data_IF_742391301029
#
_entry.id   IF_742391301029
#
_cell.length_a   1.000
_cell.length_b   1.000
_cell.length_c   1.000
_cell.angle_alpha   90.00
_cell.angle_beta   90.00
_cell.angle_gamma   90.00
#
_symmetry.space_group_name_H-M   'P 1'
#
loop_
_entity.id
_entity.type
_entity.pdbx_description
1 polymer ?
#
# COMPACT_ATOMS: atom_id res chain seq x y z
N UNK A 1 19.38 5.52 -11.42
CA UNK A 1 19.79 4.66 -12.23
C UNK A 1 20.97 3.63 -11.67
N UNK A 2 20.32 2.38 -11.25
CA UNK A 2 21.71 1.34 -10.30
C UNK A 2 21.96 0.45 -10.96
N UNK A 3 23.46 0.25 -11.43
CA UNK A 3 23.86 -0.88 -12.31
C UNK A 3 23.93 -1.43 -10.75
N UNK A 4 23.96 -3.32 -11.49
CA UNK A 4 24.16 -4.50 -10.90
C UNK A 4 25.37 -5.19 -11.66
N UNK A 5 26.37 -5.85 -10.85
CA UNK A 5 27.18 -7.04 -11.32
C UNK A 5 26.13 -8.52 -10.53
N UNK A 6 26.46 -9.30 -12.28
CA UNK A 6 26.13 -10.64 -11.56
C UNK A 6 26.58 -11.61 -10.64
N UNK A 7 25.88 -11.44 -9.41
CA UNK A 7 26.42 -12.02 -7.64
C UNK A 7 25.89 -13.53 -7.47
N UNK A 8 27.16 -14.19 -7.35
CA UNK A 8 26.90 -15.48 -6.59
C UNK A 8 26.72 -15.65 -4.99
N UNK A 9 25.68 -15.50 -4.61
CA UNK A 9 25.80 -15.30 -2.70
C UNK A 9 25.50 -16.99 -2.51
N UNK A 10 26.13 -16.70 -1.37
CA UNK A 10 26.16 -17.96 -0.51
C UNK A 10 25.70 -18.08 1.30
N UNK A 11 25.40 -18.76 1.83
CA UNK A 11 24.47 -18.65 3.32
C UNK A 11 23.73 -18.20 3.85
N UNK A 12 23.54 -17.26 4.88
CA UNK A 12 22.32 -16.82 4.79
C UNK A 12 22.91 -15.08 5.29
N UNK A 13 21.52 -14.42 5.60
CA UNK A 13 21.40 -12.85 5.12
C UNK A 13 20.04 -12.19 6.30
N UNK A 14 20.58 -11.67 6.63
CA UNK A 14 19.26 -10.26 7.32
C UNK A 14 18.48 -10.11 6.77
N UNK A 15 17.29 -10.08 6.31
CA UNK A 15 16.60 -8.88 6.00
C UNK A 15 15.45 -8.38 6.26
N UNK A 16 15.36 -7.10 7.19
CA UNK A 16 14.87 -5.92 7.71
C UNK A 16 13.62 -5.58 6.70
N UNK A 17 12.54 -5.98 7.11
CA UNK A 17 11.38 -5.08 6.57
C UNK A 17 11.23 -3.91 7.03
N UNK A 18 10.53 -3.23 6.15
CA UNK A 18 10.13 -1.59 6.54
C UNK A 18 8.73 -1.66 7.76
N UNK A 19 8.13 -1.60 9.06
CA UNK A 19 7.38 -1.21 9.33
C UNK A 19 6.20 -1.37 8.33
N UNK A 20 4.78 -1.67 8.51
CA UNK A 20 3.60 -2.07 7.58
C UNK A 20 3.18 -0.58 7.47
N UNK A 21 2.97 -0.26 6.35
CA UNK A 21 2.63 1.36 5.97
C UNK A 21 0.89 1.34 6.01
N UNK A 22 0.28 -0.33 5.91
CA UNK A 22 -1.11 -0.27 5.68
C UNK A 22 -1.59 -0.10 6.98
N UNK A 23 -0.66 -0.65 8.64
CA UNK A 23 -0.89 -0.43 9.69
C UNK A 23 -0.55 1.33 10.17
N UNK A 24 0.55 1.30 9.87
CA UNK A 24 1.12 3.21 9.91
C UNK A 24 0.01 4.30 9.51
N UNK A 25 -0.22 4.14 8.11
CA UNK A 25 -1.65 4.80 8.20
C UNK A 25 -2.75 4.66 9.00
N UNK A 26 -3.00 3.75 9.07
CA UNK A 26 -4.14 3.66 10.09
C UNK A 26 -4.31 4.16 11.25
N UNK A 27 -3.33 3.34 12.21
CA UNK A 27 -2.89 4.29 13.42
C UNK A 27 -2.76 5.75 13.53
N UNK A 28 -1.75 6.46 12.36
CA UNK A 28 -2.23 7.57 12.40
C UNK A 28 -3.05 8.43 12.23
N UNK A 29 -3.97 7.72 11.36
CA UNK A 29 -5.31 8.05 11.08
C UNK A 29 -5.53 8.40 12.28
N UNK A 30 -6.13 7.55 13.13
CA UNK A 30 -6.87 7.11 14.33
C UNK A 30 -5.88 8.10 15.90
N UNK A 31 -4.97 7.68 15.51
CA UNK A 31 -4.27 8.26 16.74
C UNK A 31 -4.52 10.00 16.74
N UNK A 32 -4.09 10.55 15.39
CA UNK A 32 -4.64 11.97 15.28
C UNK A 32 -5.95 12.67 15.78
N UNK A 33 -7.10 11.64 15.76
CA UNK A 33 -8.74 11.76 16.16
C UNK A 33 -8.47 11.68 17.71
N UNK A 34 -7.45 11.05 18.23
CA UNK A 34 -7.99 10.29 19.81
C UNK A 34 -7.46 11.22 20.72
N UNK A 35 -7.98 11.68 22.16
CA UNK A 35 -7.81 12.39 22.97
C UNK A 35 -6.33 12.40 23.67
N UNK A 36 -6.15 11.10 23.59
CA UNK A 36 -4.25 10.47 24.21
C UNK A 36 -3.38 10.81 23.31
N UNK A 37 -2.15 10.38 23.89
CA UNK A 37 -0.77 9.78 23.32
C UNK A 37 -1.00 8.55 22.68
N UNK A 38 -1.21 8.35 21.37
CA UNK A 38 -0.85 6.85 20.40
C UNK A 38 0.88 6.67 20.27
N UNK A 39 1.61 5.89 21.26
CA UNK A 39 3.05 5.84 20.60
C UNK A 39 3.04 4.64 19.69
N UNK A 40 3.31 4.52 18.48
CA UNK A 40 3.57 3.98 17.77
C UNK A 40 5.39 3.11 17.62
N UNK A 41 5.55 1.99 17.95
CA UNK A 41 7.11 1.61 17.83
C UNK A 41 7.26 0.38 16.61
N UNK A 42 8.12 0.59 16.02
CA UNK A 42 8.09 -0.38 15.28
C UNK A 42 9.92 -0.63 14.72
N UNK A 43 10.44 -1.73 14.16
CA UNK A 43 11.33 -1.93 13.56
C UNK A 43 11.94 -1.38 12.12
N UNK A 44 13.25 -0.98 11.78
CA UNK A 44 13.67 -0.36 10.33
C UNK A 44 13.03 1.10 10.05
N UNK A 45 12.69 1.30 9.05
CA UNK A 45 12.96 2.80 8.25
C UNK A 45 11.32 2.99 8.02
N UNK A 46 10.31 3.77 8.92
CA UNK A 46 8.85 3.79 7.42
C UNK A 46 9.32 4.19 6.06
N UNK A 47 7.96 4.01 5.44
CA UNK A 47 8.52 4.39 3.79
C UNK A 47 7.38 5.90 4.00
N UNK A 48 7.76 6.18 2.71
CA UNK A 48 7.52 7.92 2.24
C UNK A 48 5.85 7.92 2.54
N UNK A 49 5.12 6.84 2.09
CA UNK A 49 3.41 6.84 2.25
C UNK A 49 3.33 7.14 3.99
N UNK A 50 4.18 6.54 4.83
CA UNK A 50 3.82 6.95 6.03
C UNK A 50 4.31 8.06 6.58
N UNK A 51 4.97 8.62 5.93
CA UNK A 51 5.53 10.37 6.31
C UNK A 51 4.49 11.22 5.50
N UNK A 52 4.00 10.79 4.55
CA UNK A 52 3.04 11.59 4.06
C UNK A 52 1.94 11.68 4.48
N UNK A 53 1.44 10.39 5.31
CA UNK A 53 -0.09 11.02 6.14
C UNK A 53 0.33 11.38 7.28
N UNK A 54 1.85 11.34 7.76
CA UNK A 54 2.04 11.41 9.35
C UNK A 54 2.62 13.12 9.38
N UNK A 55 2.74 13.68 7.58
CA UNK A 55 2.39 15.37 7.61
C UNK A 55 1.10 15.84 7.10
N UNK A 56 0.40 15.25 6.50
CA UNK A 56 -0.82 15.81 6.34
C UNK A 56 -1.71 15.76 7.49
N UNK A 57 -1.57 15.09 8.68
CA UNK A 57 -2.03 14.73 9.56
C UNK A 57 -1.68 15.86 10.53
N UNK A 58 -0.03 16.32 11.20
CA UNK A 58 0.44 17.16 11.49
C UNK A 58 -0.50 18.99 10.72
N UNK A 59 -0.52 19.01 9.64
CA UNK A 59 -0.64 19.88 8.68
C UNK A 59 -2.47 20.40 9.35
N UNK A 60 -3.61 19.30 9.60
CA UNK A 60 -4.57 18.85 10.04
C UNK A 60 -4.45 19.54 11.71
N UNK A 61 -2.97 19.64 12.12
CA UNK A 61 -3.47 20.03 13.78
C UNK A 61 -3.10 19.29 14.84
N UNK A 62 -2.44 17.91 14.10
CA UNK A 62 -1.93 16.57 15.36
C UNK A 62 -0.18 17.05 15.60
N UNK A 63 -0.27 17.12 16.65
CA UNK A 63 1.15 16.88 16.97
C UNK A 63 1.96 15.49 16.28
N UNK A 64 3.11 15.49 15.83
CA UNK A 64 3.86 14.09 15.69
C UNK A 64 5.20 14.42 16.22
N UNK A 65 5.71 13.42 17.13
CA UNK A 65 7.46 13.61 17.18
C UNK A 65 7.73 12.30 16.78
N UNK A 66 9.07 12.46 15.41
CA UNK A 66 9.47 11.14 14.81
C UNK A 66 10.63 10.71 15.50
N UNK A 67 10.71 9.86 15.93
CA UNK A 67 11.72 9.61 16.89
C UNK A 67 12.34 7.93 15.98
N UNK A 68 13.42 7.56 15.93
CA UNK A 68 14.00 6.34 15.28
C UNK A 68 12.85 5.29 16.37
N UNK A 69 12.66 4.43 15.30
CA UNK A 69 11.84 3.05 16.08
C UNK A 69 10.49 3.32 16.51
N UNK A 70 10.21 4.70 16.85
CA UNK A 70 8.79 5.25 17.53
C UNK A 70 8.34 6.64 16.82
N UNK A 71 7.36 6.93 17.32
CA UNK A 71 6.26 7.78 16.34
C UNK A 71 5.31 8.11 17.50
N UNK A 72 5.45 9.22 18.20
CA UNK A 72 4.15 9.68 19.41
C UNK A 72 3.29 10.73 18.93
N UNK A 73 2.45 10.49 18.64
CA UNK A 73 1.50 11.31 18.13
C UNK A 73 0.17 11.77 19.52
N UNK A 74 0.02 12.59 19.39
CA UNK A 74 -1.26 13.82 20.04
C UNK A 74 -1.98 14.12 19.02
N UNK A 75 -3.19 13.62 19.33
CA UNK A 75 -4.31 14.39 18.49
C UNK A 75 -4.80 15.87 18.96
N UNK A 76 -5.05 16.29 17.99
CA UNK A 76 -5.68 17.48 18.27
C UNK A 76 -6.31 17.59 19.09
N UNK A 77 -6.32 18.61 20.57
CA UNK A 77 -6.81 19.08 21.38
C UNK A 77 -8.51 19.59 21.08
N UNK A 78 -7.68 20.72 20.00
CA UNK A 78 -9.58 21.24 19.25
C UNK A 78 -10.26 20.34 18.07
N UNK A 79 -9.43 19.43 18.27
CA UNK A 79 -10.27 18.64 16.58
C UNK A 79 -9.14 18.93 15.47
N UNK A 80 -9.41 18.55 14.48
CA UNK A 80 -9.03 18.67 13.40
C UNK A 80 -9.25 19.77 12.12
N UNK A 81 -8.59 20.33 11.53
CA UNK A 81 -9.02 21.37 10.88
C UNK A 81 -8.19 21.30 9.11
N UNK A 82 -8.94 22.40 8.14
CA UNK A 82 -8.22 22.33 6.87
C UNK A 82 -7.35 23.14 6.93
N UNK A 83 -6.03 23.17 6.66
CA UNK A 83 -5.20 23.99 6.45
C UNK A 83 -4.90 24.56 4.99
N UNK A 84 -4.79 26.10 5.09
CA UNK A 84 -4.45 27.16 3.78
C UNK A 84 -3.60 26.50 2.87
N UNK A 85 -2.57 25.43 3.35
CA UNK A 85 -1.81 24.91 2.11
C UNK A 85 -2.31 23.91 1.45
N UNK A 86 -0.81 23.42 0.38
CA UNK A 86 -1.93 21.71 0.23
C UNK A 86 -1.37 20.85 0.88
N UNK A 87 -2.27 19.69 1.03
CA UNK A 87 -1.92 18.15 2.00
C UNK A 87 -1.25 17.56 0.66
N UNK A 88 0.13 17.57 0.80
CA UNK A 88 0.89 16.26 0.09
C UNK A 88 1.16 15.45 0.26
N UNK A 89 0.26 14.32 -0.34
CA UNK A 89 0.06 12.64 -0.07
C UNK A 89 1.47 11.68 -0.69
N UNK A 90 2.30 12.51 -1.29
CA UNK A 90 3.30 11.89 -2.03
C UNK A 90 3.31 10.81 -3.05
N UNK A 91 3.49 9.64 -3.02
CA UNK A 91 2.90 8.95 -4.02
C UNK A 91 1.97 8.16 -3.18
N UNK A 92 1.56 8.25 -2.06
CA UNK A 92 0.50 7.52 -1.37
C UNK A 92 -1.46 7.46 -1.62
N UNK A 93 -1.53 6.68 -2.50
CA UNK A 93 -3.21 6.94 -2.81
C UNK A 93 -4.04 6.88 -1.24
N UNK A 94 -3.66 5.52 -0.44
CA UNK A 94 -4.09 5.51 0.62
C UNK A 94 -4.52 6.63 1.64
N UNK A 95 -3.29 7.68 1.93
CA UNK A 95 -3.21 8.94 2.03
C UNK A 95 -3.85 9.97 1.21
N UNK A 96 -4.35 9.92 0.09
CA UNK A 96 -4.66 10.83 -0.48
C UNK A 96 -6.24 10.45 -0.19
N UNK A 97 -6.62 9.30 0.19
CA UNK A 97 -8.24 8.50 -0.07
C UNK A 97 -8.59 9.07 1.08
N UNK A 98 -7.98 8.93 2.93
CA UNK A 98 -8.05 9.29 4.05
C UNK A 98 -8.46 10.62 4.29
N UNK A 99 -7.24 11.12 3.79
CA UNK A 99 -6.84 12.57 3.99
C UNK A 99 -8.58 13.49 3.13
N UNK A 100 -8.81 13.11 2.08
CA UNK A 100 -9.92 13.37 1.66
C UNK A 100 -11.38 12.78 1.83
N UNK A 101 -11.28 12.11 2.85
CA UNK A 101 -12.41 12.14 3.77
C UNK A 101 -12.31 12.38 4.75
N UNK A 102 -11.38 12.26 5.56
CA UNK A 102 -11.14 13.21 6.62
C UNK A 102 -11.52 14.89 6.56
N UNK A 103 -10.73 15.41 5.45
CA UNK A 103 -11.45 16.43 5.22
C UNK A 103 -12.71 17.05 4.63
N UNK A 104 -13.53 15.70 4.12
CA UNK A 104 -15.28 16.11 3.87
C UNK A 104 -15.94 15.98 5.20
N UNK A 105 -14.91 15.93 6.33
CA UNK A 105 -15.65 16.31 7.52
C UNK A 105 -15.56 17.45 8.35
N UNK A 106 -14.74 17.63 7.61
CA UNK A 106 -14.43 19.36 8.31
C UNK A 106 -15.45 20.47 7.32
N UNK A 107 -14.77 21.69 8.48
CA UNK A 107 -15.41 22.79 7.46
C UNK A 107 -14.27 23.81 6.28
N UNK A 108 -14.50 23.63 5.16
CA UNK A 108 -13.69 24.75 4.68
C UNK A 108 -13.23 24.11 3.41
N UNK A 109 -12.36 24.21 3.10
CA UNK A 109 -12.06 23.60 1.21
C UNK A 109 -10.29 23.06 1.29
N UNK A 110 -10.56 21.93 0.91
CA UNK A 110 -8.97 21.16 1.51
C UNK A 110 -8.83 20.70 0.25
N UNK A 111 -7.27 21.24 -0.47
CA UNK A 111 -6.87 21.14 -1.51
C UNK A 111 -5.52 19.99 -1.52
N UNK A 112 -5.72 19.05 -2.00
CA UNK A 112 -4.49 17.69 -2.13
C UNK A 112 -4.38 17.22 -3.19
N UNK A 113 -2.95 16.78 -2.66
CA UNK A 113 -2.10 17.01 -4.13
C UNK A 113 -1.15 15.87 -4.15
N UNK A 114 -0.51 15.43 -4.77
CA UNK A 114 1.17 14.31 -4.75
C UNK A 114 1.92 14.64 -5.84
N UNK A 115 3.01 13.19 -5.77
CA UNK A 115 3.56 13.29 -6.82
C UNK A 115 3.13 12.92 -8.51
N UNK A 116 3.65 12.65 -9.66
CA UNK A 116 3.49 13.00 -10.74
C UNK A 116 2.94 11.25 -11.01
N UNK A 117 3.40 10.35 -10.01
CA UNK A 117 1.81 9.06 -10.12
C UNK A 117 1.04 8.70 -9.50
N UNK A 118 0.93 9.69 -8.34
CA UNK A 118 0.03 9.73 -7.98
C UNK A 118 -1.48 10.30 -8.71
N UNK A 119 -1.04 11.47 -9.35
CA UNK A 119 -1.55 12.46 -10.42
C UNK A 119 -2.76 11.24 -11.76
N UNK A 120 -1.70 10.64 -12.15
CA UNK A 120 -2.16 9.59 -13.00
C UNK A 120 -3.48 8.82 -12.36
N UNK A 121 -3.32 8.37 -11.08
CA UNK A 121 -4.70 7.54 -10.51
C UNK A 121 -5.58 8.29 -10.58
N UNK A 122 -6.88 7.42 -10.44
CA UNK A 122 -8.48 8.00 -10.36
C UNK A 122 -8.47 7.72 -8.59
N UNK A 123 -9.41 7.95 -7.91
CA UNK A 123 -10.06 7.32 -6.65
C UNK A 123 -11.86 7.80 -7.17
N UNK A 124 -11.91 7.60 -8.59
CA UNK A 124 -13.97 7.56 -8.65
C UNK A 124 -14.65 7.24 -7.70
N UNK A 125 -14.55 6.12 -7.55
CA UNK A 125 -15.57 5.56 -6.34
C UNK A 125 -15.28 6.44 -4.72
N UNK A 126 -14.68 6.88 -4.68
CA UNK A 126 -14.37 7.42 -2.91
C UNK A 126 -15.11 8.96 -3.36
N UNK A 127 -14.95 9.95 -4.72
CA UNK A 127 -14.86 10.75 -5.02
C UNK A 127 -16.59 11.28 -5.14
N UNK A 128 -17.50 10.52 -5.82
CA UNK A 128 -18.68 10.14 -6.29
C UNK A 128 -19.08 9.69 -4.66
N UNK A 129 -19.08 8.96 -4.24
CA UNK A 129 -19.76 8.81 -2.55
C UNK A 129 -19.38 10.05 -1.78
N UNK A 130 -18.53 10.75 -1.49
CA UNK A 130 -18.30 12.33 -1.16
C UNK A 130 -19.47 13.29 -1.83
N UNK A 131 -19.43 13.07 -2.95
CA UNK A 131 -20.15 14.01 -3.90
C UNK A 131 -21.73 13.68 -3.75
N UNK A 132 -22.16 12.50 -3.23
CA UNK A 132 -23.38 11.93 -2.82
C UNK A 132 -23.51 12.51 -1.53
N UNK A 133 -22.93 12.33 -0.70
CA UNK A 133 -22.61 13.10 0.43
C UNK A 133 -23.08 14.63 0.73
N UNK A 134 -22.86 15.40 -0.26
CA UNK A 134 -22.83 16.56 -0.55
C UNK A 134 -21.58 17.70 -0.35
N UNK A 135 -20.79 17.09 -0.76
CA UNK A 135 -19.43 17.58 -0.98
C UNK A 135 -18.96 18.36 -2.47
N UNK A 136 -18.30 19.19 -2.54
CA UNK A 136 -18.38 19.17 -3.99
C UNK A 136 -16.57 19.00 -4.09
N UNK A 137 -16.17 18.06 -5.07
CA UNK A 137 -15.18 17.96 -5.81
C UNK A 137 -14.74 18.13 -7.30
N UNK A 138 -13.26 18.70 -7.18
CA UNK A 138 -12.99 19.44 -8.41
C UNK A 138 -12.41 18.54 -9.68
N UNK A 139 -11.83 17.02 -9.18
CA UNK A 139 -11.59 16.35 -9.84
C UNK A 139 -11.18 14.45 -8.87
N UNK A 140 -11.38 13.79 -9.81
CA UNK A 140 -11.40 12.58 -9.24
C UNK A 140 -10.01 11.85 -9.26
N UNK A 141 -9.23 12.59 -9.88
CA UNK A 141 -7.59 12.31 -9.39
C UNK A 141 -7.13 14.11 -8.70
N UNK A 142 -5.85 13.48 -7.99
CA UNK A 142 -5.19 14.59 -7.27
C UNK A 142 -4.61 15.57 -8.88
N UNK A 143 -3.95 16.88 -8.84
CA UNK A 143 -4.51 18.02 -7.89
C UNK A 143 -6.27 17.71 -7.57
N UNK A 144 -6.38 18.10 -6.27
CA UNK A 144 -8.04 18.29 -6.06
C UNK A 144 -8.39 19.30 -4.94
N UNK A 145 -9.84 19.52 -5.30
CA UNK A 145 -10.34 20.53 -4.04
C UNK A 145 -11.71 19.63 -3.45
N UNK A 146 -11.84 19.90 -2.38
CA UNK A 146 -12.77 19.15 -1.86
C UNK A 146 -13.43 20.42 -0.77
N UNK A 147 -14.48 20.98 -1.28
CA UNK A 147 -15.72 21.95 -0.56
C UNK A 147 -16.49 21.27 0.29
N UNK A 148 -16.80 22.34 0.92
CA UNK A 148 -18.21 21.71 1.35
C UNK A 148 -18.00 20.81 2.60
N UNK A 149 -19.02 20.28 3.35
CA UNK A 149 -19.09 19.55 4.43
C UNK A 149 -19.78 18.21 4.27
N UNK A 150 -19.78 16.88 4.39
CA UNK A 150 -21.06 15.97 4.31
C UNK A 150 -22.22 16.25 5.09
N UNK A 151 -23.47 16.54 4.35
CA UNK A 151 -24.63 17.18 4.72
C UNK A 151 -25.73 16.50 4.45
N UNK A 152 -25.36 15.07 3.26
CA UNK A 152 -26.03 14.05 3.08
C UNK A 152 -26.25 12.87 4.04
N UNK A 153 -27.29 11.97 4.25
CA UNK A 153 -27.06 10.82 5.18
C UNK A 153 -26.81 9.16 4.27
N UNK A 154 -27.25 9.19 2.90
CA UNK A 154 -27.02 8.19 1.92
C UNK A 154 -26.00 8.22 1.03
N UNK A 155 -25.22 7.38 0.43
CA UNK A 155 -24.66 7.15 -0.60
C UNK A 155 -24.46 5.92 -1.29
N UNK A 156 -23.60 5.60 -2.16
CA UNK A 156 -23.36 4.58 -2.53
C UNK A 156 -21.99 4.40 -2.89
N UNK A 157 -21.15 3.47 -2.59
CA UNK A 157 -19.76 2.97 -2.38
C UNK A 157 -19.16 1.80 -3.40
N UNK A 158 -18.25 2.45 -4.46
CA UNK A 158 -17.47 1.05 -5.33
C UNK A 158 -16.40 0.78 -4.62
N UNK A 159 -16.70 -0.63 -4.32
CA UNK A 159 -15.25 -1.14 -4.19
C UNK A 159 -14.38 -2.26 -5.19
N UNK A 160 -14.94 -2.38 -6.36
CA UNK A 160 -14.71 -2.92 -7.41
C UNK A 160 -13.03 -2.96 -7.72
N UNK A 161 -12.48 -1.45 -7.12
CA UNK A 161 -10.85 -1.01 -7.78
C UNK A 161 -10.21 -1.52 -6.52
N UNK A 162 -11.00 -1.35 -5.37
CA UNK A 162 -10.27 -1.10 -3.93
C UNK A 162 -11.00 -0.92 -3.19
N UNK A 163 -10.27 -1.30 -1.75
CA UNK A 163 -10.83 -1.08 -0.42
C UNK A 163 -10.70 0.16 0.34
N UNK A 164 -9.96 0.92 -0.84
CA UNK A 164 -9.41 2.67 0.05
C UNK A 164 -10.18 3.59 0.43
N UNK A 165 -11.70 3.25 -0.37
CA UNK A 165 -12.29 4.11 -0.25
C UNK A 165 -13.42 3.91 0.71
N UNK A 166 -13.47 2.32 1.10
CA UNK A 166 -14.32 2.38 2.54
C UNK A 166 -13.69 2.45 3.69
N UNK A 167 -11.95 1.97 3.51
CA UNK A 167 -11.00 2.36 4.35
C UNK A 167 -11.00 4.48 5.47
N UNK A 168 -10.91 4.40 3.89
CA UNK A 168 -11.02 6.31 4.02
C UNK A 168 -12.01 6.74 5.14
N UNK A 169 -13.31 6.49 4.46
CA UNK A 169 -14.67 6.69 4.99
C UNK A 169 -14.85 6.05 6.84
N UNK A 170 -14.26 4.87 6.87
CA UNK A 170 -14.35 4.35 8.27
C UNK A 170 -13.54 4.75 9.13
N UNK A 171 -11.96 5.84 8.52
CA UNK A 171 -11.35 6.18 9.50
C UNK A 171 -11.71 7.62 9.60
N UNK A 172 -12.37 8.08 8.79
CA UNK A 172 -12.92 9.39 8.82
C UNK A 172 -14.01 9.54 9.86
N UNK A 173 -14.82 8.74 9.71
CA UNK A 173 -15.94 8.73 10.50
C UNK A 173 -15.89 8.88 12.43
N UNK A 174 -14.89 9.01 12.88
CA UNK A 174 -14.68 10.08 13.78
C UNK A 174 -15.52 11.33 14.20
N UNK A 175 -15.18 11.99 12.85
CA UNK A 175 -15.41 13.05 12.99
C UNK A 175 -16.38 13.34 11.92
N UNK A 176 -17.63 12.53 11.53
CA UNK A 176 -18.40 12.96 10.70
C UNK A 176 -19.84 14.11 11.41
N UNK A 177 -20.05 14.65 10.74
CA UNK A 177 -21.33 15.43 11.42
C UNK A 177 -22.31 14.91 11.84
N UNK A 178 -23.06 13.92 10.93
CA UNK A 178 -24.08 12.87 11.02
C UNK A 178 -24.07 11.50 11.02
N UNK A 179 -24.82 10.14 11.46
CA UNK A 179 -24.67 9.29 10.76
C UNK A 179 -25.17 8.94 9.44
N UNK A 180 -24.24 8.24 8.83
CA UNK A 180 -24.60 8.11 7.10
C UNK A 180 -24.59 6.27 6.98
N UNK A 181 -24.98 5.98 6.07
CA UNK A 181 -25.62 4.76 5.25
C UNK A 181 -24.72 4.94 3.93
N UNK A 182 -23.89 3.97 3.83
CA UNK A 182 -22.78 3.79 2.34
C UNK A 182 -23.52 2.03 2.07
N UNK A 183 -24.24 2.21 1.02
CA UNK A 183 -24.81 1.06 0.12
C UNK A 183 -23.49 0.65 -0.75
N UNK A 184 -22.70 -0.19 -0.17
CA UNK A 184 -21.72 -0.82 -0.78
C UNK A 184 -22.22 -1.87 -2.21
N UNK A 185 -21.26 -1.73 -3.32
CA UNK A 185 -21.38 -2.17 -4.70
C UNK A 185 -19.97 -2.50 -5.30
N UNK A 186 -20.31 -3.93 -6.27
CA UNK A 186 -19.19 -4.31 -7.17
C UNK A 186 -18.91 -5.02 -6.58
N UNK A 187 -17.89 -6.23 -7.09
CA UNK A 187 -17.06 -6.85 -6.57
C UNK A 187 -16.13 -6.53 -5.68
N UNK A 188 -16.21 -7.19 -4.38
CA UNK A 188 -14.99 -7.30 -3.11
C UNK A 188 -13.23 -7.46 -3.59
N UNK A 189 -12.55 -6.56 -3.36
CA UNK A 189 -11.32 -7.10 -3.70
C UNK A 189 -10.76 -6.04 -2.77
N UNK A 190 -9.11 -6.67 -2.30
CA UNK A 190 -8.76 -6.34 -1.32
C UNK A 190 -9.22 -6.15 0.04
N UNK A 191 -9.93 -7.58 0.32
CA UNK A 191 -10.69 -7.70 1.77
C UNK A 191 -10.15 -7.59 3.30
N UNK A 192 -8.73 -8.31 2.74
CA UNK A 192 -7.70 -8.22 4.25
C UNK A 192 -7.10 -6.79 4.41
N UNK A 193 -7.48 -5.76 3.57
CA UNK A 193 -6.90 -4.27 4.37
C UNK A 193 -8.14 -3.96 4.35
N UNK A 194 -9.48 -4.23 4.21
CA UNK A 194 -10.80 -3.76 5.28
C UNK A 194 -10.85 -4.75 6.27
N UNK A 195 -10.60 -5.86 6.42
CA UNK A 195 -10.26 -6.69 7.70
C UNK A 195 -9.35 -6.05 8.72
N UNK A 196 -8.00 -5.36 8.36
CA UNK A 196 -7.41 -4.40 9.32
C UNK A 196 -8.04 -3.37 9.33
N UNK A 197 -8.62 -2.48 8.58
CA UNK A 197 -9.15 -1.38 9.30
C UNK A 197 -10.51 -1.62 10.01
N UNK A 198 -11.16 -2.72 9.67
CA UNK A 198 -12.80 -3.00 11.21
C UNK A 198 -11.65 -3.56 12.00
N UNK A 199 -10.61 -4.11 12.08
CA UNK A 199 -9.50 -4.76 13.69
C UNK A 199 -9.03 -3.42 14.06
N UNK A 200 -8.26 -2.30 13.40
CA UNK A 200 -7.68 -1.13 14.13
C UNK A 200 -9.10 -0.46 14.60
N UNK A 201 -10.29 -0.06 14.15
CA UNK A 201 -11.05 0.81 14.66
C UNK A 201 -11.79 -0.04 15.61
N UNK A 202 -11.49 -1.52 15.56
CA UNK A 202 -11.91 -1.74 17.00
C UNK A 202 -11.67 -1.95 18.15
N UNK A 203 -10.05 -1.61 17.84
CA UNK A 203 -8.84 -1.39 18.96
C UNK A 203 -9.17 -0.23 19.64
N UNK A 204 -9.51 0.48 18.64
CA UNK A 204 -9.52 2.23 18.63
C UNK A 204 -10.88 2.16 19.90
N UNK A 205 -12.20 1.82 19.97
CA UNK A 205 -13.80 1.67 20.68
C UNK A 205 -14.37 1.79 19.71
N UNK A 206 -14.59 1.47 18.46
CA UNK A 206 -15.90 1.27 17.41
C UNK A 206 -15.62 -0.02 16.62
N UNK A 207 -16.23 -1.19 17.05
CA UNK A 207 -16.26 -2.01 15.54
C UNK A 207 -17.47 -1.82 15.01
N UNK A 208 -17.08 -2.27 13.74
CA UNK A 208 -17.75 -1.58 12.07
C UNK A 208 -17.76 -2.61 11.46
N UNK A 209 -18.80 -2.45 10.03
CA UNK A 209 -19.09 -3.85 9.76
C UNK A 209 -20.15 -3.58 8.99
N UNK A 210 -19.69 -4.21 7.55
CA UNK A 210 -20.86 -4.63 6.56
C UNK A 210 -22.31 -5.20 6.87
N UNK A 211 -23.18 -4.99 7.12
CA UNK A 211 -24.20 -5.70 7.05
C UNK A 211 -25.27 -5.75 5.99
N UNK A 212 -26.01 -6.70 5.09
CA UNK A 212 -26.49 -6.51 3.94
C UNK A 212 -26.45 -5.11 2.98
N UNK A 213 -24.72 -5.78 2.63
CA UNK A 213 -24.38 -4.77 2.06
C UNK A 213 -24.42 -3.38 1.68
N UNK A 214 -24.44 -2.56 3.56
CA UNK A 214 -24.88 -1.55 4.10
C UNK A 214 -23.46 -1.86 4.89
N UNK A 215 -22.66 -0.24 5.30
CA UNK A 215 -21.74 0.15 6.23
C UNK A 215 -22.91 1.34 7.15
N UNK A 216 -22.54 0.89 8.04
CA UNK A 216 -23.41 2.25 8.94
C UNK A 216 -22.52 2.58 9.35
N UNK A 217 -21.93 4.26 9.60
CA UNK A 217 -20.88 5.64 9.98
C UNK A 217 -21.30 6.35 10.70
N UNK A 218 -21.18 6.70 11.97
CA UNK A 218 -21.42 7.85 12.18
C UNK A 218 -20.23 8.45 13.03
N UNK A 219 -20.32 9.65 14.35
CA UNK A 219 -19.40 10.16 15.45
C UNK A 219 -18.80 9.22 16.38
N UNK A 220 -17.54 9.51 16.92
CA UNK A 220 -17.83 8.21 17.60
C UNK A 220 -16.26 9.08 18.12
N UNK A 221 -16.13 8.52 19.67
CA UNK A 221 -14.85 8.86 20.59
C UNK A 221 -13.83 8.01 20.16
N UNK A 222 -12.77 8.34 19.81
CA UNK A 222 -11.51 7.39 19.47
C UNK A 222 -10.41 7.27 21.02
N UNK A 223 -10.37 6.25 21.36
CA UNK A 223 -9.79 5.45 22.35
C UNK A 223 -8.65 4.81 22.04
N UNK A 224 -7.53 5.15 21.14
CA UNK A 224 -6.38 4.27 20.88
C UNK A 224 -5.29 3.38 21.81
N UNK A 225 -5.35 2.20 21.89
CA UNK A 225 -4.08 2.30 22.52
C UNK A 225 -3.21 3.06 22.98
N UNK A 226 -2.49 3.05 24.01
CA UNK A 226 -1.14 4.40 24.84
C UNK A 226 -0.01 3.24 23.68
N UNK A 227 0.34 2.16 23.89
CA UNK A 227 1.12 1.46 22.88
C UNK A 227 0.65 0.76 21.78
N UNK A 228 1.89 0.65 21.11
CA UNK A 228 0.88 0.19 19.49
C UNK A 228 2.79 -0.21 18.60
N UNK A 229 2.72 -1.68 18.51
CA UNK A 229 3.93 -2.55 18.28
C UNK A 229 3.24 -2.41 16.92
N UNK A 230 3.69 -1.67 15.90
CA UNK A 230 3.53 -2.11 14.09
C UNK A 230 4.50 -3.18 13.44
N UNK A 231 4.63 -4.49 13.55
CA UNK A 231 5.06 -5.31 12.52
C UNK A 231 5.75 -4.89 11.32
N UNK A 232 6.50 -5.76 10.51
CA UNK A 232 7.21 -5.42 9.15
C UNK A 232 5.45 -5.83 7.86
N UNK A 233 6.29 -4.85 7.03
CA UNK A 233 5.43 -5.46 5.91
C UNK A 233 5.32 -6.36 5.49
N UNK A 234 3.76 -7.15 5.46
CA UNK A 234 3.83 -8.76 4.97
C UNK A 234 3.80 -8.77 3.75
N UNK A 235 3.66 -7.62 2.59
CA UNK A 235 3.71 -7.63 1.41
C UNK A 235 5.29 -7.92 0.61
N UNK A 236 5.97 -7.35 1.38
CA UNK A 236 7.25 -7.56 1.27
C UNK A 236 8.01 -8.96 1.39
N UNK A 237 7.29 -10.00 1.62
CA UNK A 237 7.50 -11.53 1.91
C UNK A 237 7.99 -12.01 0.67
N UNK A 238 7.43 -11.98 -0.67
CA UNK A 238 7.54 -11.96 -1.58
C UNK A 238 8.73 -12.07 -2.14
N UNK A 239 9.74 -10.27 -1.74
CA UNK A 239 10.86 -9.86 -2.36
C UNK A 239 11.82 -10.97 -1.34
N UNK A 240 11.98 -11.24 -0.23
CA UNK A 240 12.10 -11.93 0.15
C UNK A 240 12.61 -13.29 -0.16
N UNK A 241 11.65 -14.09 -0.21
CA UNK A 241 11.35 -15.05 -1.31
C UNK A 241 11.92 -15.28 -2.62
N UNK A 242 11.92 -14.61 -3.08
CA UNK A 242 12.29 -14.00 -4.43
C UNK A 242 13.68 -14.10 -4.20
N UNK A 243 14.61 -13.36 -3.66
CA UNK A 243 16.22 -13.02 -3.53
C UNK A 243 16.45 -14.93 -2.42
N UNK A 244 15.61 -15.55 -1.53
CA UNK A 244 15.83 -16.59 -1.52
C UNK A 244 16.47 -17.54 -2.06
N UNK A 245 15.21 -17.78 -3.47
CA UNK A 245 15.23 -18.70 -4.41
C UNK A 245 16.02 -17.99 -5.75
N UNK A 246 16.10 -17.10 -6.15
CA UNK A 246 17.06 -16.86 -7.16
C UNK A 246 18.33 -16.99 -6.62
N UNK A 247 19.18 -16.84 -5.86
CA UNK A 247 20.47 -16.96 -4.93
C UNK A 247 20.61 -18.33 -4.31
N UNK A 248 19.89 -19.38 -4.21
CA UNK A 248 19.85 -20.47 -3.55
C UNK A 248 20.10 -19.93 -2.01
N UNK A 249 20.23 -19.03 -1.95
CA UNK A 249 20.36 -18.64 0.06
C UNK A 249 19.13 -18.57 1.01
N UNK A 250 19.28 -18.51 2.31
CA UNK A 250 18.42 -18.33 3.18
C UNK A 250 18.11 -16.70 3.72
N UNK A 251 17.14 -16.79 3.51
CA UNK A 251 16.83 -15.49 4.52
C UNK A 251 16.00 -15.20 5.68
N UNK A 252 16.85 -14.69 6.77
CA UNK A 252 15.52 -14.27 7.53
C UNK A 252 14.84 -13.27 7.91
N UNK A 253 13.83 -13.23 8.32
CA UNK A 253 12.52 -11.98 7.93
C UNK A 253 12.65 -11.37 9.87
N UNK A 254 12.21 -10.48 9.62
CA UNK A 254 11.62 -9.58 11.06
C UNK A 254 9.93 -10.01 11.07
N UNK A 255 9.27 -9.86 12.20
CA UNK A 255 7.96 -10.35 12.19
C UNK A 255 7.17 -9.35 11.91
N UNK A 256 6.24 -10.19 10.77
CA UNK A 256 5.00 -9.48 10.24
C UNK A 256 3.87 -9.27 11.16
N UNK A 257 2.81 -8.72 10.79
CA UNK A 257 1.52 -8.81 10.99
C UNK A 257 0.28 -9.57 10.11
N UNK A 258 0.09 -10.59 10.29
CA UNK A 258 -1.04 -11.33 9.45
C UNK A 258 -1.93 -10.79 8.82
N UNK A 259 -2.04 -10.41 7.34
CA UNK A 259 -3.19 -9.86 6.68
C UNK A 259 -4.36 -10.82 5.63
N UNK A 260 -5.10 -10.99 6.27
CA UNK A 260 -6.12 -12.25 5.55
C UNK A 260 -6.15 -11.90 4.45
N UNK A 261 -6.04 -13.31 3.64
CA UNK A 261 -6.14 -13.14 2.21
C UNK A 261 -4.93 -12.62 1.51
N UNK A 262 -3.87 -11.83 1.60
CA UNK A 262 -2.25 -11.70 1.51
C UNK A 262 -1.30 -12.73 2.69
N UNK A 263 -1.68 -13.08 3.76
CA UNK A 263 -0.69 -14.76 4.03
C UNK A 263 -1.85 -15.71 2.94
N UNK A 264 -3.04 -15.92 3.31
CA UNK A 264 -3.06 -17.15 2.44
C UNK A 264 -2.69 -17.23 1.08
N UNK A 265 -2.29 -15.70 -0.11
CA UNK A 265 -1.97 -15.32 -1.19
C UNK A 265 -0.88 -16.28 -0.98
N UNK A 266 0.00 -15.80 -0.15
CA UNK A 266 1.75 -15.94 -0.25
C UNK A 266 1.88 -16.98 0.53
N UNK A 267 1.47 -18.07 1.03
CA UNK A 267 1.28 -19.08 1.62
C UNK A 267 1.44 -20.15 0.45
N UNK A 268 0.33 -19.81 -0.87
CA UNK A 268 0.17 -21.09 -2.16
C UNK A 268 1.40 -20.18 -2.72
N UNK A 269 1.57 -19.40 -3.49
CA UNK A 269 2.83 -18.70 -3.69
C UNK A 269 4.48 -19.26 -2.82
N UNK A 270 4.31 -19.87 -1.80
CA UNK A 270 5.24 -20.23 -1.54
C UNK A 270 5.39 -22.00 -1.51
N UNK A 271 4.08 -22.44 -0.90
CA UNK A 271 4.23 -23.85 -1.57
C UNK A 271 4.31 -23.99 -3.20
N UNK A 272 3.85 -23.20 -4.11
CA UNK A 272 4.33 -23.63 -5.66
C UNK A 272 2.84 -24.09 -5.99
N UNK A 273 1.68 -23.51 -5.91
CA UNK A 273 0.36 -23.49 -6.71
C UNK A 273 0.50 -23.17 -7.77
N UNK A 274 -0.56 -23.83 -8.47
CA UNK A 274 -0.37 -24.07 -9.97
C UNK A 274 -1.41 -22.13 -10.41
N UNK A 275 -1.78 -22.22 -9.67
CA UNK A 275 -3.16 -21.46 -9.86
C UNK A 275 -3.19 -20.30 -8.32
N UNK A 276 -2.30 -19.18 -8.67
CA UNK A 276 -2.79 -18.41 -7.66
C UNK A 276 -3.80 -17.13 -7.72
N UNK A 277 -5.12 -16.96 -6.85
CA UNK A 277 -5.69 -15.74 -7.17
C UNK A 277 -5.07 -14.71 -6.18
N UNK A 278 -5.08 -13.94 -6.52
CA UNK A 278 -4.77 -12.26 -6.10
C UNK A 278 -5.65 -11.35 -5.86
N UNK A 279 -7.20 -11.75 -5.64
CA UNK A 279 -7.90 -11.11 -5.94
C UNK A 279 -8.06 -10.09 -4.81
N UNK A 280 -7.33 -10.50 -3.55
CA UNK A 280 -6.94 -10.13 -2.53
C UNK A 280 -5.72 -9.54 -2.03
N UNK A 281 -4.81 -9.83 -2.96
CA UNK A 281 -3.35 -9.88 -2.66
C UNK A 281 -2.58 -8.77 -3.94
N UNK A 282 -3.25 -8.53 -4.57
CA UNK A 282 -2.83 -7.68 -5.82
C UNK A 282 -1.09 -6.80 -5.77
N UNK A 283 -0.74 -6.55 -4.55
CA UNK A 283 0.26 -6.18 -4.34
C UNK A 283 1.64 -6.80 -4.31
N UNK A 284 1.73 -8.53 -4.07
CA UNK A 284 2.51 -9.09 -4.69
C UNK A 284 2.47 -9.86 -6.08
N UNK A 285 1.74 -8.86 -7.21
CA UNK A 285 1.48 -9.87 -8.63
C UNK A 285 3.08 -9.77 -9.12
N UNK A 286 4.16 -8.72 -8.98
CA UNK A 286 5.52 -8.61 -9.99
C UNK A 286 6.54 -9.63 -9.17
N UNK A 287 6.30 -9.77 -7.85
CA UNK A 287 7.54 -10.94 -7.28
C UNK A 287 7.09 -12.20 -7.78
N UNK A 288 5.50 -12.28 -7.60
CA UNK A 288 5.16 -13.77 -7.53
C UNK A 288 5.22 -14.19 -9.00
N UNK A 289 4.76 -13.46 -9.96
CA UNK A 289 5.01 -13.87 -11.49
C UNK A 289 6.66 -14.01 -11.55
N UNK A 290 7.74 -13.76 -11.16
CA UNK A 290 9.35 -13.43 -10.85
C UNK A 290 9.18 -15.34 -10.32
N UNK A 291 8.72 -15.51 -9.13
CA UNK A 291 9.33 -16.70 -8.25
C UNK A 291 8.16 -17.81 -9.33
N UNK A 292 7.26 -17.74 -9.32
CA UNK A 292 6.33 -18.64 -10.60
C UNK A 292 7.70 -19.46 -11.47
N UNK A 293 8.13 -17.90 -12.24
CA UNK A 293 9.06 -18.62 -13.74
C UNK A 293 10.10 -18.87 -13.53
N UNK A 294 10.74 -18.90 -12.25
CA UNK A 294 11.78 -19.51 -11.90
C UNK A 294 11.73 -20.73 -10.70
N UNK A 295 10.36 -20.97 -10.66
CA UNK A 295 9.75 -22.55 -10.38
C UNK A 295 9.26 -23.04 -11.15
N UNK A 296 8.21 -23.53 -10.79
CA UNK A 296 7.09 -24.92 -11.38
C UNK A 296 6.08 -23.68 -12.64
N UNK A 297 6.06 -22.79 -12.81
CA UNK A 297 5.05 -21.52 -13.21
C UNK A 297 3.92 -21.92 -12.96
N UNK A 298 2.83 -21.46 -13.93
CA UNK A 298 1.44 -21.08 -13.22
C UNK A 298 0.73 -20.06 -13.62
N UNK A 299 -0.25 -19.84 -13.03
CA UNK A 299 -1.35 -18.94 -13.79
C UNK A 299 -1.82 -18.21 -12.26
N UNK A 300 -1.37 -16.60 -12.46
CA UNK A 300 -1.75 -15.67 -11.34
C UNK A 300 -3.62 -15.58 -12.07
N UNK A 301 -4.35 -14.64 -11.46
CA UNK A 301 -5.79 -14.35 -11.54
C UNK A 301 -6.30 -13.75 -10.52
N UNK A 302 -7.58 -13.00 -10.90
CA UNK A 302 -8.50 -12.14 -10.24
C UNK A 302 -7.70 -11.05 -9.72
N UNK A 303 -6.54 -10.21 -10.62
CA UNK A 303 -6.22 -9.01 -10.18
C UNK A 303 -6.47 -8.34 -11.75
N UNK A 304 -7.31 -8.05 -12.28
CA UNK A 304 -7.74 -7.29 -13.36
C UNK A 304 -7.48 -5.43 -12.87
N UNK A 305 -7.94 -5.12 -11.22
CA UNK A 305 -7.52 -4.10 -10.79
C UNK A 305 -6.39 -3.68 -10.52
N UNK A 306 -5.65 -3.99 -10.89
CA UNK A 306 -3.99 -3.86 -10.54
C UNK A 306 -3.33 -3.00 -11.52
N UNK A 307 -4.34 -2.93 -12.94
CA UNK A 307 -4.30 -2.50 -13.84
C UNK A 307 -4.16 -0.18 -13.83
N UNK A 308 -5.05 -0.57 -12.55
CA UNK A 308 -5.20 1.28 -11.95
C UNK A 308 -4.37 1.80 -10.98
N UNK A 309 -3.23 0.65 -10.47
CA UNK A 309 -1.89 1.11 -9.24
C UNK A 309 -0.95 1.87 -9.96
N UNK A 310 -0.33 2.10 -9.26
CA UNK A 310 1.01 3.00 -9.73
C UNK A 310 1.97 2.76 -11.38
N UNK A 311 1.55 1.48 -11.58
CA UNK A 311 1.20 1.37 -12.75
C UNK A 311 0.54 0.44 -13.30
N UNK A 312 0.34 0.15 -14.55
CA UNK A 312 -0.53 -1.34 -15.31
C UNK A 312 0.51 -2.48 -14.42
N UNK A 313 0.50 -2.68 -13.44
CA UNK A 313 1.33 -4.21 -13.04
C UNK A 313 1.15 -5.31 -13.68
N UNK A 314 -0.15 -5.66 -14.83
CA UNK A 314 -0.12 -6.72 -15.35
C UNK A 314 0.80 -6.68 -16.72
N UNK A 315 0.25 -5.55 -17.45
CA UNK A 315 0.76 -5.22 -18.57
C UNK A 315 2.53 -5.08 -18.18
N UNK A 316 2.96 -3.97 -17.21
CA UNK A 316 4.91 -3.85 -16.82
C UNK A 316 5.16 -4.84 -16.39
N UNK A 317 4.49 -6.08 -15.58
CA UNK A 317 5.03 -7.54 -14.91
C UNK A 317 5.73 -7.66 -16.26
N UNK A 318 4.94 -8.04 -17.40
CA UNK A 318 5.30 -8.78 -17.94
C UNK A 318 6.42 -8.28 -19.26
N UNK A 319 6.58 -7.12 -19.64
CA UNK A 319 7.52 -6.51 -19.77
C UNK A 319 8.67 -6.44 -19.38
N UNK A 320 8.61 -6.37 -17.98
CA UNK A 320 9.98 -6.29 -17.40
C UNK A 320 10.43 -7.65 -16.71
N UNK A 321 9.60 -8.61 -16.80
CA UNK A 321 9.84 -9.95 -16.53
C UNK A 321 10.50 -10.26 -18.60
N UNK A 322 10.05 -9.99 -19.22
CA UNK A 322 10.43 -9.98 -20.73
C UNK A 322 12.25 -9.53 -20.59
N UNK A 323 12.50 -8.77 -20.27
CA UNK A 323 13.29 -7.73 -20.70
C UNK A 323 14.50 -8.50 -19.71
N UNK A 324 14.36 -9.17 -18.53
CA UNK A 324 15.42 -10.74 -17.95
C UNK A 324 15.14 -11.88 -18.91
N UNK A 325 14.64 -11.88 -20.08
CA UNK A 325 14.39 -12.99 -21.11
C UNK A 325 13.48 -14.25 -20.66
N UNK A 326 12.30 -13.67 -19.32
CA UNK A 326 11.78 -14.12 -18.91
C UNK A 326 9.77 -14.58 -19.46
N UNK A 327 9.77 -15.38 -20.04
CA UNK A 327 8.81 -15.78 -21.25
C UNK A 327 7.12 -15.82 -20.13
N UNK A 328 6.56 -14.78 -20.33
CA UNK A 328 4.91 -14.46 -19.72
C UNK A 328 4.41 -14.09 -20.35
N UNK A 329 3.24 -14.21 -20.17
CA UNK A 329 1.82 -13.79 -21.00
C UNK A 329 0.99 -12.83 -20.14
N UNK A 330 0.06 -11.73 -20.65
CA UNK A 330 -0.70 -11.10 -19.76
C UNK A 330 -2.11 -11.83 -20.17
N UNK A 331 -3.03 -11.67 -19.04
CA UNK A 331 -4.23 -12.23 -19.65
C UNK A 331 -5.17 -10.92 -19.25
N UNK A 332 -6.88 -11.67 -19.04
CA UNK A 332 -7.55 -10.30 -18.98
C UNK A 332 -7.83 -9.90 -17.63
N UNK A 333 -7.50 -10.40 -16.67
CA UNK A 333 -7.61 -10.54 -15.09
C UNK A 333 -6.32 -11.56 -14.49
N UNK A 334 -5.06 -11.29 -15.33
CA UNK A 334 -3.89 -12.22 -14.24
C UNK A 334 -2.72 -12.12 -15.02
N UNK A 335 -1.86 -12.78 -15.34
CA UNK A 335 -0.23 -13.29 -15.93
C UNK A 335 -0.29 -14.85 -16.08
N UNK A 336 -0.09 -15.70 -16.99
CA UNK A 336 0.53 -17.02 -17.32
C UNK A 336 1.76 -17.23 -17.43
N UNK A 337 2.60 -17.62 -16.65
CA UNK A 337 3.98 -17.99 -16.55
C UNK A 337 4.33 -19.61 -16.93
N UNK A 338 5.26 -19.33 -17.99
CA UNK A 338 6.00 -20.89 -17.48
C UNK A 338 6.85 -20.95 -16.62
N UNK A 339 7.26 -22.11 -16.03
CA UNK A 339 7.68 -22.52 -15.05
C UNK A 339 9.50 -23.00 -15.75
N UNK A 340 10.48 -23.39 -14.35
CA UNK A 340 11.76 -23.54 -14.87
C UNK A 340 12.55 -23.05 -15.76
N UNK A 341 11.94 -21.73 -15.87
CA UNK A 341 13.01 -20.46 -16.29
C UNK A 341 14.19 -20.09 -15.61
N UNK A 342 15.16 -19.81 -16.80
CA UNK A 342 16.63 -18.64 -16.18
C UNK A 342 16.45 -17.72 -16.49
N UNK A 343 16.66 -16.41 -15.51
CA UNK A 343 16.68 -14.96 -16.06
C UNK A 343 17.86 -15.32 -16.61
N UNK A 344 17.92 -13.76 -17.53
CA UNK A 344 19.18 -13.72 -18.00
C UNK A 344 19.55 -12.28 -18.11
N UNK A 345 20.76 -11.85 -17.94
CA UNK A 345 21.23 -10.54 -18.15
C UNK A 345 20.20 -9.18 -19.36
N UNK A 346 19.65 -8.07 -18.96
CA UNK A 346 19.09 -7.27 -19.50
C UNK A 346 19.97 -6.73 -20.39
N UNK A 347 20.03 -6.28 -21.95
CA UNK A 347 20.22 -5.33 -22.84
C UNK A 347 20.28 -4.00 -22.70
N UNK A 348 19.18 -3.72 -22.42
CA UNK A 348 18.67 -2.11 -21.97
C UNK A 348 18.33 -2.05 -20.47
N UNK A 349 18.75 -0.93 -19.86
CA UNK A 349 18.10 -0.60 -18.59
C UNK A 349 16.72 -0.84 -18.56
N UNK A 350 16.55 -1.56 -17.19
CA UNK A 350 15.10 -2.20 -17.12
C UNK A 350 14.35 -1.51 -16.57
N UNK A 351 13.07 -0.49 -16.67
CA UNK A 351 12.09 0.15 -16.86
C UNK A 351 11.34 0.05 -15.84
N UNK A 352 10.97 0.94 -14.79
CA UNK A 352 10.09 0.62 -13.14
C UNK A 352 8.78 1.01 -12.98
N UNK A 353 8.62 1.88 -14.35
CA UNK A 353 7.80 2.65 -14.92
C UNK A 353 6.50 3.58 -13.36
N UNK A 354 8.30 3.80 -11.99
CA UNK A 354 7.76 5.12 -11.00
C UNK A 354 6.76 3.58 -9.91
N UNK A 355 7.13 2.56 -10.51
CA UNK A 355 6.56 1.59 -9.66
C UNK A 355 7.08 0.37 -8.17
N UNK A 356 7.18 0.69 -7.11
CA UNK A 356 8.24 0.22 -6.01
C UNK A 356 8.32 -1.20 -6.24
N UNK A 357 6.99 -2.00 -6.52
CA UNK A 357 7.02 -3.55 -6.55
C UNK A 357 8.18 -3.50 -7.71
N UNK A 358 7.98 -3.27 -8.97
CA UNK A 358 8.45 -3.19 -10.28
C UNK A 358 10.09 -3.18 -9.90
N UNK A 359 10.09 -2.00 -9.31
CA UNK A 359 11.55 -1.76 -8.87
C UNK A 359 12.31 -2.62 -8.12
N UNK A 360 11.61 -2.51 -6.53
CA UNK A 360 12.47 -4.34 -5.71
C UNK A 360 12.54 -5.67 -6.72
N UNK A 361 11.50 -6.02 -7.67
CA UNK A 361 11.94 -7.39 -8.16
C UNK A 361 12.76 -7.27 -9.33
N UNK A 362 12.99 -5.83 -9.99
CA UNK A 362 14.17 -6.04 -11.16
C UNK A 362 15.43 -5.87 -10.28
N UNK A 363 15.75 -5.18 -9.13
CA UNK A 363 16.50 -5.21 -8.77
C UNK A 363 17.24 -6.59 -8.38
N UNK A 364 15.96 -7.42 -7.75
CA UNK A 364 16.36 -8.88 -7.16
C UNK A 364 16.97 -9.73 -8.52
N UNK A 365 16.61 -9.42 -9.06
CA UNK A 365 16.79 -10.49 -10.69
C UNK A 365 18.24 -9.90 -11.52
N UNK A 366 18.55 -8.70 -11.39
CA UNK A 366 19.41 -7.57 -11.55
C UNK A 366 20.57 -8.03 -10.86
N UNK A 367 20.60 -8.37 -9.38
CA UNK A 367 21.41 -8.45 -8.45
C UNK A 367 21.74 -10.30 -8.60
N UNK A 368 21.36 -11.31 -9.22
CA UNK A 368 21.54 -12.44 -9.68
C UNK A 368 21.96 -12.19 -10.96
N UNK A 369 21.30 -11.69 -12.30
CA UNK A 369 22.02 -11.98 -13.69
C UNK A 369 23.03 -10.39 -14.11
N UNK A 370 23.22 -9.40 -12.94
CA UNK A 370 23.56 -8.42 -13.88
C UNK A 370 22.86 -7.42 -14.18
N UNK A 371 23.04 -5.76 -15.09
CA UNK A 371 22.29 -5.33 -15.45
C UNK A 371 21.94 -4.12 -14.58
N UNK A 372 21.08 -3.56 -15.30
CA UNK A 372 21.04 -1.52 -14.79
C UNK A 372 19.10 -1.75 -14.63
N UNK A 373 18.87 -1.11 -14.00
CA UNK A 373 17.68 -0.93 -13.39
C UNK A 373 17.27 0.94 -13.00
N UNK A 374 16.31 1.38 -14.07
CA UNK A 374 15.94 3.04 -13.95
C UNK A 374 14.73 3.13 -13.62
N UNK A 375 14.33 4.33 -12.33
CA UNK A 375 13.77 4.68 -11.68
C UNK A 375 14.04 4.03 -10.05
N UNK A 376 14.54 3.65 -9.67
CA UNK A 376 15.42 2.77 -8.67
C UNK A 376 14.64 3.74 -7.12
N UNK A 377 15.10 5.12 -7.22
CA UNK A 377 14.54 5.64 -5.90
C UNK A 377 13.04 5.51 -5.62
N UNK A 378 12.15 5.00 -6.72
CA UNK A 378 10.82 4.89 -5.98
C UNK A 378 10.30 4.12 -4.65
N UNK A 379 11.42 3.22 -4.53
CA UNK A 379 11.26 1.89 -3.36
C UNK A 379 10.63 2.61 -2.52
N UNK A 380 11.46 4.02 -1.94
CA UNK A 380 11.58 4.64 -0.72
C UNK A 380 9.87 4.91 -0.66
N UNK A 381 9.14 4.97 -1.40
CA UNK A 381 7.52 4.85 -0.84
C UNK A 381 6.99 4.00 -0.15
N UNK A 382 7.85 2.69 -0.37
CA UNK A 382 7.62 1.37 0.80
C UNK A 382 8.75 1.03 2.00
N UNK A 383 9.94 0.65 1.20
CA UNK A 383 10.90 0.12 1.71
C UNK A 383 12.51 1.08 1.32
N UNK A 384 12.35 2.81 2.29
CA UNK A 384 13.91 2.97 1.69
C UNK A 384 15.02 2.51 1.85
N UNK A 385 15.19 1.65 2.73
CA UNK A 385 15.86 1.08 3.07
C UNK A 385 16.72 -0.35 2.14
N UNK A 386 15.95 -0.34 0.98
CA UNK A 386 15.94 -1.57 0.29
C UNK A 386 17.11 -2.01 -1.10
N UNK A 387 17.40 -1.01 -1.57
CA UNK A 387 18.69 -0.62 -2.20
C UNK A 387 19.87 -0.75 -1.38
N UNK A 388 19.88 0.15 -0.44
CA UNK A 388 20.88 -0.57 0.34
C UNK A 388 21.58 -1.47 0.83
N UNK A 389 20.27 -2.44 1.24
CA UNK A 389 20.55 -3.85 1.55
C UNK A 389 20.59 -4.75 0.45
N UNK A 390 20.43 -4.81 -0.71
CA UNK A 390 20.73 -5.38 -1.54
C UNK A 390 22.12 -4.91 -2.00
N UNK A 391 22.79 -3.66 -2.36
CA UNK A 391 23.69 -3.48 -2.68
C UNK A 391 25.02 -4.15 -1.64
N UNK A 392 24.95 -3.91 0.22
CA UNK A 392 25.46 -4.29 0.64
C UNK A 392 25.37 -5.90 0.94
N UNK A 393 24.65 -6.49 0.31
CA UNK A 393 24.53 -8.06 0.43
C UNK A 393 25.60 -8.39 -0.41
N UNK A 394 25.62 -7.47 -1.77
CA UNK A 394 26.31 -8.03 -3.10
C UNK A 394 27.74 -7.57 -2.77
N UNK A 395 27.87 -6.53 -2.23
CA UNK A 395 29.29 -6.08 -2.51
C UNK A 395 30.40 -6.89 -1.17
N UNK A 396 28.90 -7.47 -0.11
CA UNK A 396 29.68 -8.89 0.76
C UNK A 396 30.08 -10.14 0.21
N UNK A 397 29.95 -10.61 -1.03
CA UNK A 397 29.80 -11.28 -2.47
C UNK A 397 30.87 -11.52 -2.49
#
# INVERSE_FOLDING_TARGET
>A
MMEFDATNLTGSFDWLMPPSKSHMIRWLALGSQSRGETNISFEGVPGEDSFAMANCLAAMGSKIDFREGNWLIEGSKDGLYIPDHVLNCGNSGTTASVVSAMSACLKGDAKIDGDSSLRRRSSVGLCETLSQLGCEISSNSVPRTISGRISSKDATIDWSGTSQGLTAMALASPNLPNEISLKTKGVHVSEGYWGLTKKICSMSGKSIGIYRDELQLGPWEVCTPSLIEVCAEESLIPMATLFSRIHGVTVRKNKVDEIVGLKKAIDMLIAGSEILDLTHASDIITPSAAIMAIGKGGRITGCAHARGKESDRLSKTVEMLGAFGIKSMESSDGIIVPGGQEPSRPVDPVLTYSDHRMAMTAMIIASKTGGCVEGDDCVSATDPGFTKRIQSICESA
#
